data_IF_218383327840
#
_entry.id   IF_218383327840
#
_cell.length_a   1.000
_cell.length_b   1.000
_cell.length_c   1.000
_cell.angle_alpha   90.00
_cell.angle_beta   90.00
_cell.angle_gamma   90.00
#
_symmetry.space_group_name_H-M   'P 1'
#
loop_
_entity.id
_entity.type
_entity.pdbx_description
1 polymer ?
#
# COMPACT_ATOMS: atom_id res chain seq x y z
N UNK A 1 -0.86 5.98 25.84
CA UNK A 1 -2.41 6.34 25.26
C UNK A 1 -1.22 6.08 23.26
N UNK A 2 -2.06 5.13 22.95
CA UNK A 2 -1.61 4.94 21.40
C UNK A 2 -2.31 6.04 20.47
N UNK A 3 -1.82 6.73 19.61
CA UNK A 3 -2.31 7.81 18.88
C UNK A 3 -3.02 7.10 17.80
N UNK A 4 -3.59 7.63 16.76
CA UNK A 4 -3.96 7.27 15.29
C UNK A 4 -2.33 6.66 14.73
N UNK A 5 -1.91 8.31 14.37
CA UNK A 5 -0.82 7.57 13.73
C UNK A 5 0.16 6.51 14.51
N UNK A 6 0.40 6.19 15.38
CA UNK A 6 0.72 5.03 16.21
C UNK A 6 0.37 3.45 15.26
N UNK A 7 -1.03 3.73 15.85
CA UNK A 7 -1.62 2.71 15.51
C UNK A 7 -1.94 2.68 13.94
N UNK A 8 -1.87 3.47 13.32
CA UNK A 8 -1.44 3.21 11.72
C UNK A 8 -0.67 2.50 11.45
N UNK A 9 0.76 2.83 11.88
CA UNK A 9 2.40 2.47 11.72
C UNK A 9 2.18 1.23 12.05
N UNK A 10 1.74 0.63 13.13
CA UNK A 10 1.58 -0.96 13.68
C UNK A 10 0.86 -1.34 12.62
N UNK A 11 -0.41 -0.84 12.08
CA UNK A 11 -1.19 -1.82 11.30
C UNK A 11 -0.10 -1.74 9.74
N UNK A 12 0.45 -0.97 9.33
CA UNK A 12 1.27 -0.96 7.97
C UNK A 12 2.20 -1.76 8.06
N UNK A 13 2.75 -1.79 9.96
CA UNK A 13 4.14 -3.56 9.49
C UNK A 13 3.67 -5.02 9.82
N UNK A 14 2.48 -4.45 10.74
CA UNK A 14 1.41 -5.65 10.57
C UNK A 14 1.55 -6.37 9.58
N UNK A 15 0.47 -6.07 8.70
CA UNK A 15 0.28 -5.93 7.26
C UNK A 15 1.27 -6.77 6.16
N UNK A 16 2.21 -5.89 6.58
CA UNK A 16 3.59 -6.30 5.55
C UNK A 16 4.05 -7.73 6.11
N UNK A 17 4.18 -8.16 7.42
CA UNK A 17 4.46 -9.27 8.04
C UNK A 17 3.81 -10.08 7.88
N UNK A 18 2.33 -9.96 7.81
CA UNK A 18 1.34 -10.72 7.26
C UNK A 18 1.24 -11.68 5.72
N UNK A 19 1.57 -10.34 4.88
CA UNK A 19 1.39 -10.81 3.48
C UNK A 19 2.73 -11.22 2.99
N UNK A 20 3.89 -10.58 3.82
CA UNK A 20 5.03 -11.36 3.24
C UNK A 20 5.02 -12.98 3.40
N UNK A 21 4.25 -13.46 4.72
CA UNK A 21 4.11 -14.28 5.61
C UNK A 21 3.57 -15.39 4.69
N UNK A 22 2.36 -14.68 3.98
CA UNK A 22 1.45 -15.14 3.07
C UNK A 22 1.83 -16.09 1.82
N UNK A 23 3.27 -15.01 0.85
CA UNK A 23 3.77 -15.01 -0.33
C UNK A 23 4.07 -16.56 0.15
N UNK A 24 4.84 -16.77 1.03
CA UNK A 24 5.76 -17.66 1.75
C UNK A 24 5.08 -19.14 1.42
N UNK A 25 3.98 -18.96 1.99
CA UNK A 25 2.82 -20.17 2.53
C UNK A 25 2.33 -20.43 1.14
N UNK A 26 1.81 -19.91 0.10
CA UNK A 26 0.62 -19.78 -0.63
C UNK A 26 1.05 -21.61 -1.88
N UNK A 27 2.33 -22.44 -1.58
CA UNK A 27 2.09 -23.03 -2.16
C UNK A 27 1.13 -24.10 -1.92
N UNK A 28 0.93 -24.05 -0.16
CA UNK A 28 -0.15 -24.90 0.37
C UNK A 28 -1.45 -24.85 -0.20
N UNK A 29 -1.73 -23.84 -0.89
CA UNK A 29 -3.05 -23.76 -1.58
C UNK A 29 -3.41 -25.19 -1.84
N UNK A 30 -2.76 -25.65 -2.80
CA UNK A 30 -2.94 -27.10 -3.48
C UNK A 30 -3.47 -28.23 -2.79
N UNK A 31 -3.54 -27.74 -1.22
CA UNK A 31 -4.03 -29.21 -0.51
C UNK A 31 -5.23 -28.40 0.10
N UNK A 32 -5.83 -27.13 0.03
CA UNK A 32 -7.05 -26.98 0.52
C UNK A 32 -7.98 -27.39 -0.27
N UNK A 33 -8.96 -27.90 0.39
CA UNK A 33 -10.10 -28.33 -0.36
C UNK A 33 -11.18 -27.27 -0.79
N UNK A 34 -12.32 -27.87 -2.29
CA UNK A 34 -12.25 -26.65 -3.30
C UNK A 34 -13.26 -25.55 -2.43
N UNK A 35 -14.29 -25.75 -1.48
CA UNK A 35 -14.51 -24.98 -0.73
C UNK A 35 -13.71 -24.12 -0.26
N UNK A 36 -12.97 -24.35 0.71
CA UNK A 36 -11.50 -23.37 1.66
C UNK A 36 -11.06 -22.58 0.08
N UNK A 37 -10.33 -23.38 -0.86
CA UNK A 37 -9.90 -22.53 -1.44
C UNK A 37 -10.46 -21.38 -2.17
N UNK A 38 -11.87 -21.52 -2.45
CA UNK A 38 -12.98 -20.63 -2.92
C UNK A 38 -13.03 -19.69 -1.99
N UNK A 39 -12.87 -19.49 -0.32
CA UNK A 39 -13.06 -18.86 0.77
C UNK A 39 -11.63 -18.01 0.97
N UNK A 40 -10.66 -19.12 0.53
CA UNK A 40 -9.21 -18.13 0.93
C UNK A 40 -9.39 -17.18 -0.51
N UNK A 41 -9.75 -17.18 -1.92
CA UNK A 41 -9.60 -16.60 -2.88
C UNK A 41 -10.82 -15.39 -2.39
N UNK A 42 -11.19 -15.08 -2.13
CA UNK A 42 -12.46 -14.12 -1.42
C UNK A 42 -11.72 -13.47 -0.57
N UNK A 43 -11.14 -14.20 0.52
CA UNK A 43 -10.40 -13.49 1.58
C UNK A 43 -9.46 -12.80 1.35
N UNK A 44 -8.35 -13.28 0.07
CA UNK A 44 -6.97 -12.00 -0.29
C UNK A 44 -7.94 -11.14 -1.07
N UNK A 45 -8.80 -11.28 -2.24
CA UNK A 45 -9.76 -9.96 -2.65
C UNK A 45 -10.01 -9.32 -2.16
N UNK A 46 -10.42 -9.48 -1.08
CA UNK A 46 -10.96 -7.97 0.19
C UNK A 46 -9.75 -7.41 0.85
N UNK A 47 -8.91 -8.51 1.24
CA UNK A 47 -7.79 -7.69 1.62
C UNK A 47 -7.16 -6.94 0.48
N UNK A 48 -7.35 -7.18 -0.69
CA UNK A 48 -6.59 -6.42 -1.47
C UNK A 48 -7.29 -5.31 -1.98
N UNK A 49 -8.69 -5.06 -1.75
CA UNK A 49 -9.44 -4.00 -2.30
C UNK A 49 -8.90 -3.33 -0.95
N UNK A 50 -9.01 -3.71 0.61
CA UNK A 50 -8.59 -2.83 1.35
C UNK A 50 -6.84 -2.22 1.52
N UNK A 51 -5.99 -2.74 1.04
CA UNK A 51 -5.11 -2.70 0.48
C UNK A 51 -4.90 -1.15 -0.34
N UNK A 52 -5.87 -1.33 -1.34
CA UNK A 52 -5.99 -0.60 -2.98
C UNK A 52 -6.47 1.17 -1.84
N UNK A 53 -7.25 0.62 -0.99
CA UNK A 53 -8.12 2.03 -0.57
C UNK A 53 -6.95 2.75 0.30
N UNK A 54 -6.20 2.24 1.13
CA UNK A 54 -5.46 2.20 1.79
C UNK A 54 -4.01 3.16 0.73
N UNK A 55 -3.76 2.54 -0.27
CA UNK A 55 -2.48 3.08 -0.88
C UNK A 55 -3.09 4.00 -1.72
N UNK A 56 -4.21 4.56 -1.93
CA UNK A 56 -5.38 5.68 -2.58
C UNK A 56 -5.49 6.96 -1.49
N UNK A 57 -5.27 6.67 -0.44
CA UNK A 57 -5.47 7.72 0.30
C UNK A 57 -4.26 8.23 0.67
N UNK A 58 -3.14 7.05 0.77
CA UNK A 58 -1.75 7.59 0.71
C UNK A 58 -0.95 8.51 -0.37
N UNK A 59 -1.15 7.82 -1.33
CA UNK A 59 -0.91 8.64 -2.81
C UNK A 59 -1.75 9.92 -2.97
N UNK A 60 -3.13 9.98 -2.47
CA UNK A 60 -3.79 11.29 -2.58
C UNK A 60 -3.13 12.63 -1.33
N UNK A 61 -2.66 11.72 -0.25
CA UNK A 61 -1.77 12.43 0.41
C UNK A 61 -0.66 13.60 0.28
N UNK A 62 -0.02 12.42 -0.64
CA UNK A 62 1.56 12.72 -1.73
C UNK A 62 1.29 13.97 -2.09
N UNK A 63 0.09 13.98 -2.96
CA UNK A 63 -0.31 14.55 -4.19
C UNK A 63 -0.41 16.55 -3.30
N UNK A 64 -1.32 15.90 -2.30
CA UNK A 64 -1.63 16.99 -1.48
C UNK A 64 -0.55 17.59 -1.23
N UNK A 65 0.25 17.21 -0.60
CA UNK A 65 1.49 17.93 0.12
C UNK A 65 2.62 18.57 -0.98
N UNK A 66 2.43 18.39 -2.13
CA UNK A 66 3.20 18.50 -3.11
C UNK A 66 2.30 19.42 -4.34
N UNK A 67 1.22 19.69 -3.61
CA UNK A 67 0.62 20.88 -4.62
C UNK A 67 1.36 21.97 -5.02
N UNK A 68 0.90 23.04 -5.86
CA UNK A 68 1.49 24.19 -6.24
C UNK A 68 1.00 25.39 -4.96
N UNK A 69 0.33 25.34 -4.13
CA UNK A 69 0.08 25.86 -2.97
C UNK A 69 1.07 25.60 -2.13
N UNK A 70 1.81 24.65 -1.97
CA UNK A 70 2.70 24.71 -1.14
C UNK A 70 4.75 24.89 -1.40
N UNK A 71 4.39 25.19 -2.78
CA UNK A 71 5.25 25.53 -3.43
C UNK A 71 6.71 25.16 -3.18
N UNK A 72 7.75 25.58 -3.35
CA UNK A 72 9.13 24.62 -3.15
C UNK A 72 9.05 24.10 -1.73
N UNK A 73 8.09 24.08 -1.12
CA UNK A 73 8.41 23.21 0.13
C UNK A 73 7.44 21.77 -0.38
N UNK A 74 7.09 21.97 -0.94
CA UNK A 74 5.70 20.47 -1.51
C UNK A 74 6.82 19.51 -1.20
N UNK A 75 6.08 18.42 -0.83
CA UNK A 75 6.64 17.28 -0.43
C UNK A 75 7.71 16.36 -1.57
N UNK A 76 6.97 16.45 -2.82
CA UNK A 76 7.57 15.84 -3.89
C UNK A 76 9.45 16.22 -4.10
N UNK A 77 8.79 17.91 -4.42
CA UNK A 77 10.34 18.35 -3.98
C UNK A 77 11.12 18.55 -3.09
N UNK A 78 10.97 18.20 -2.41
CA UNK A 78 11.81 18.03 -1.01
C UNK A 78 12.20 16.77 -0.93
N UNK A 79 11.45 15.61 -2.06
CA UNK A 79 12.37 14.53 -2.04
C UNK A 79 12.70 14.17 -3.14
N UNK A 80 13.16 15.39 -4.14
CA UNK A 80 13.81 15.21 -5.02
C UNK A 80 13.20 15.25 -6.42
N UNK A 81 11.45 15.19 -6.17
CA UNK A 81 11.16 14.76 -7.69
C UNK A 81 10.21 16.15 -8.23
N UNK A 82 10.32 15.97 -9.34
CA UNK A 82 9.74 17.12 -10.24
C UNK A 82 8.10 16.95 -9.76
N UNK A 83 7.60 16.08 -9.86
CA UNK A 83 5.92 15.75 -9.40
C UNK A 83 5.45 14.72 -8.48
N UNK A 84 4.53 15.03 -7.87
CA UNK A 84 4.35 13.94 -6.94
C UNK A 84 4.09 12.53 -7.56
N UNK A 85 3.24 12.61 -9.06
CA UNK A 85 3.27 11.21 -9.65
C UNK A 85 4.89 10.39 -9.52
N UNK A 86 5.86 11.15 -9.75
CA UNK A 86 7.18 10.50 -9.58
C UNK A 86 7.63 10.21 -8.78
N UNK A 87 7.15 10.64 -7.79
CA UNK A 87 7.37 10.47 -6.37
C UNK A 87 6.55 8.94 -6.20
N UNK A 88 5.41 9.09 -6.10
CA UNK A 88 4.15 8.01 -6.15
C UNK A 88 5.17 6.86 -7.22
N UNK A 89 5.51 7.11 -8.13
CA UNK A 89 5.94 5.59 -8.95
C UNK A 89 7.32 5.55 -8.41
N UNK A 90 7.78 6.10 -8.08
CA UNK A 90 9.49 5.85 -6.98
C UNK A 90 8.84 5.06 -5.91
N UNK A 91 7.93 5.59 -4.93
CA UNK A 91 7.73 4.83 -3.64
C UNK A 91 7.09 3.12 -4.22
N UNK A 92 6.48 3.21 -4.92
CA UNK A 92 5.42 2.64 -4.99
C UNK A 92 6.15 0.61 -6.15
N UNK A 93 7.06 1.47 -6.30
CA UNK A 93 7.48 0.37 -7.21
C UNK A 93 7.32 0.16 -9.06
N UNK A 94 6.32 1.04 -9.41
CA UNK A 94 5.44 0.94 -10.16
C UNK A 94 6.32 1.99 -11.46
N UNK A 95 6.66 0.91 -12.56
CA UNK A 95 7.13 1.79 -13.91
C UNK A 95 6.06 2.56 -14.70
N UNK A 96 6.73 3.50 -15.18
CA UNK A 96 5.98 4.18 -16.42
C UNK A 96 4.97 3.53 -17.69
N UNK A 97 5.37 2.12 -17.74
CA UNK A 97 4.32 1.20 -18.52
C UNK A 97 3.21 0.43 -18.06
N UNK A 98 3.35 0.72 -16.37
CA UNK A 98 1.92 -0.03 -15.76
C UNK A 98 0.91 0.62 -16.18
#
# INVERSE_FOLDING_TARGET
MISLVDSFATSLDAALSATAQLARVAAAARELEDAGLIDAQRTVSEARRNLDACAAALAGEVVDRSSHDKGLGGLARKEGFRTPEALIRHTTGSSARD
#
